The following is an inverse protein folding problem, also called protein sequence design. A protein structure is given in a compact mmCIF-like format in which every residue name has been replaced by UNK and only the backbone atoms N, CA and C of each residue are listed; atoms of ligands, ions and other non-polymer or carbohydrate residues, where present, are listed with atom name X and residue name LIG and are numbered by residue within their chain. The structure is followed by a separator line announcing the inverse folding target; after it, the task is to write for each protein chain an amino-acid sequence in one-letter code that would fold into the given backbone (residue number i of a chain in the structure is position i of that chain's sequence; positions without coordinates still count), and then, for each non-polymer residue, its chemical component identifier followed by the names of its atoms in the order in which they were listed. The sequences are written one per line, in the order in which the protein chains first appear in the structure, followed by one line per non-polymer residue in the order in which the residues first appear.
data_IF_580523613540
#
_entry.id   IF_580523613540
#
_cell.length_a   1.000
_cell.length_b   1.000
_cell.length_c   1.000
_cell.angle_alpha   90.00
_cell.angle_beta   90.00
_cell.angle_gamma   90.00
#
_symmetry.space_group_name_H-M   'P 1'
#
loop_
_entity.id
_entity.type
_entity.pdbx_description
1 polymer ?
#
# COMPACT_ATOMS: atom_id res chain seq x y z
N UNK A 1 23.51 3.99 6.24
CA UNK A 1 23.18 4.75 4.90
C UNK A 1 23.31 3.34 3.75
N UNK A 2 24.88 2.72 4.06
CA UNK A 2 25.01 1.43 2.79
C UNK A 2 24.43 0.49 3.01
N UNK A 3 24.63 0.05 4.31
CA UNK A 3 23.86 -1.28 4.98
C UNK A 3 21.84 -1.38 4.97
N UNK A 4 21.71 -0.23 5.39
CA UNK A 4 20.49 -0.04 5.55
C UNK A 4 19.93 -0.20 3.90
N UNK A 5 20.53 0.75 2.85
CA UNK A 5 20.31 1.20 1.77
C UNK A 5 20.15 -0.52 0.49
N UNK A 6 20.99 -1.29 0.87
CA UNK A 6 21.20 -2.71 0.82
C UNK A 6 19.68 -3.44 0.75
N UNK A 7 19.74 -3.37 2.45
CA UNK A 7 18.91 -3.94 3.22
C UNK A 7 17.19 -3.74 1.99
N UNK A 8 16.81 -2.42 2.24
CA UNK A 8 15.64 -1.94 1.44
C UNK A 8 15.82 -2.34 -0.23
N UNK A 9 16.75 -2.49 -0.75
CA UNK A 9 16.79 -3.24 -2.03
C UNK A 9 16.32 -4.64 -1.64
N UNK A 10 17.21 -5.37 -1.36
CA UNK A 10 16.78 -7.09 -0.99
C UNK A 10 15.52 -7.19 -0.55
N UNK A 11 14.64 -6.35 0.74
CA UNK A 11 13.16 -6.70 0.86
C UNK A 11 12.21 -6.00 -0.51
N UNK A 12 12.66 -5.22 -1.37
CA UNK A 12 11.89 -4.87 -2.63
C UNK A 12 12.17 -6.11 -3.65
N UNK A 13 13.08 -6.90 -3.64
CA UNK A 13 13.23 -8.04 -4.56
C UNK A 13 12.40 -8.94 -3.93
N UNK A 14 12.97 -9.22 -2.88
CA UNK A 14 11.76 -10.51 -1.76
C UNK A 14 10.40 -10.30 -1.96
N UNK A 15 9.97 -9.12 -2.03
CA UNK A 15 8.53 -8.61 -2.14
C UNK A 15 8.11 -9.07 -3.69
N UNK A 16 8.79 -8.62 -4.61
CA UNK A 16 8.52 -8.90 -5.83
C UNK A 16 8.25 -10.69 -6.20
N UNK A 17 9.58 -11.36 -5.87
CA UNK A 17 9.33 -12.77 -5.64
C UNK A 17 8.40 -13.20 -5.51
N UNK A 18 8.10 -12.74 -4.32
CA UNK A 18 6.19 -13.22 -3.52
C UNK A 18 5.35 -12.72 -4.24
N UNK A 19 5.14 -11.94 -4.81
CA UNK A 19 3.85 -11.03 -5.49
C UNK A 19 3.86 -12.18 -6.94
N UNK A 20 5.23 -12.28 -7.66
CA UNK A 20 5.22 -12.72 -8.85
C UNK A 20 4.38 -14.28 -8.42
N UNK A 21 4.90 -14.97 -7.98
CA UNK A 21 4.62 -16.29 -6.99
C UNK A 21 2.95 -16.61 -6.89
N UNK A 22 2.79 -15.05 -6.13
CA UNK A 22 1.28 -15.18 -5.52
C UNK A 22 0.38 -14.88 -6.88
N UNK A 23 0.71 -14.25 -7.80
CA UNK A 23 0.17 -14.10 -8.67
C UNK A 23 -0.23 -15.88 -9.87
N UNK A 24 0.69 -16.46 -9.63
CA UNK A 24 0.57 -17.71 -10.48
C UNK A 24 -0.25 -18.94 -9.63
N UNK A 25 -0.82 -18.41 -8.12
CA UNK A 25 -1.31 -19.09 -7.17
C UNK A 25 -3.30 -19.30 -7.53
N UNK A 26 -3.85 -20.08 -6.68
CA UNK A 26 -5.30 -19.50 -6.73
C UNK A 26 -5.41 -20.49 -5.49
N UNK A 27 -6.74 -19.96 -4.77
CA UNK A 27 -7.12 -20.45 -3.61
C UNK A 27 -6.49 -21.33 -2.68
N UNK A 28 -6.64 -23.03 -3.78
CA UNK A 28 -6.17 -24.20 -3.26
C UNK A 28 -4.80 -24.11 -3.28
N UNK A 29 -4.60 -23.98 -4.36
CA UNK A 29 -2.65 -24.03 -4.42
C UNK A 29 -2.07 -22.91 -3.88
N UNK A 30 -2.82 -21.90 -3.25
CA UNK A 30 -1.87 -21.03 -2.28
C UNK A 30 -1.90 -21.36 -0.80
N UNK A 31 -3.18 -22.32 -0.60
CA UNK A 31 -2.95 -22.86 0.86
C UNK A 31 -2.23 -24.43 1.05
N UNK A 32 -2.15 -25.14 -0.01
CA UNK A 32 -1.27 -26.11 -0.27
C UNK A 32 0.52 -25.91 -0.38
N UNK A 33 0.96 -25.05 -0.26
CA UNK A 33 1.90 -24.56 -0.60
C UNK A 33 3.17 -25.76 0.29
N UNK A 34 2.44 -25.99 1.68
CA UNK A 34 3.60 -27.00 2.01
C UNK A 34 3.25 -28.57 1.73
N UNK A 35 2.96 -28.50 0.14
CA UNK A 35 2.79 -30.26 -0.68
C UNK A 35 4.18 -30.17 -1.85
N UNK A 36 4.19 -28.73 -1.94
CA UNK A 36 4.81 -28.10 -3.04
C UNK A 36 6.42 -27.75 -3.29
N UNK A 37 7.56 -28.01 -3.56
CA UNK A 37 8.36 -27.69 -3.97
C UNK A 37 9.32 -26.24 -5.07
N UNK A 38 9.72 -25.09 -4.12
CA UNK A 38 9.89 -24.14 -4.72
C UNK A 38 10.34 -23.18 -3.45
N UNK A 39 11.09 -21.71 -4.43
CA UNK A 39 12.05 -21.25 -3.78
C UNK A 39 11.34 -20.46 -2.31
N UNK A 40 9.98 -19.95 -2.82
CA UNK A 40 8.91 -19.36 -1.94
C UNK A 40 8.24 -20.25 -1.04
N UNK A 41 7.51 -21.61 -1.70
CA UNK A 41 6.63 -22.28 -0.63
C UNK A 41 7.69 -23.18 0.47
N UNK A 42 9.34 -22.99 0.28
CA UNK A 42 10.48 -23.29 1.02
C UNK A 42 10.73 -22.20 2.11
N UNK A 43 10.39 -20.96 1.47
CA UNK A 43 10.29 -20.06 2.74
C UNK A 43 9.08 -20.02 3.21
N UNK A 44 7.92 -20.39 2.51
CA UNK A 44 6.68 -20.38 3.61
C UNK A 44 6.33 -21.38 4.29
N UNK A 45 7.63 -22.54 4.23
CA UNK A 45 7.40 -23.81 4.89
C UNK A 45 8.20 -23.20 6.15
N UNK A 46 9.67 -22.47 6.29
CA UNK A 46 10.02 -22.69 7.38
C UNK A 46 9.56 -21.06 7.77
N UNK A 47 8.90 -20.36 7.18
CA UNK A 47 7.71 -19.75 8.38
C UNK A 47 6.98 -20.73 9.11
N UNK A 48 6.05 -21.37 8.42
CA UNK A 48 4.95 -22.45 9.82
C UNK A 48 5.89 -23.09 10.48
N UNK A 49 6.91 -23.68 10.52
CA UNK A 49 7.72 -24.10 11.13
C UNK A 49 8.27 -23.32 12.54
N UNK A 50 8.54 -22.40 12.22
CA UNK A 50 9.09 -21.42 13.57
C UNK A 50 8.01 -20.68 14.00
N UNK A 51 6.81 -20.96 13.41
CA UNK A 51 5.73 -19.91 14.08
C UNK A 51 4.86 -20.96 14.92
N UNK A 52 5.12 -22.21 14.00
CA UNK A 52 4.32 -23.34 15.44
C UNK A 52 5.62 -24.14 16.46
N UNK A 53 7.15 -23.82 16.00
CA UNK A 53 7.49 -23.58 17.49
C UNK A 53 7.76 -22.65 18.27
N UNK A 54 7.75 -22.45 19.55
CA UNK A 54 7.88 -21.91 20.36
C UNK A 54 8.96 -20.59 20.66
N UNK A 55 9.62 -20.79 19.50
CA UNK A 55 10.69 -20.06 19.19
C UNK A 55 10.87 -19.10 17.68
N UNK A 56 11.31 -17.80 18.01
CA UNK A 56 11.78 -16.65 17.16
C UNK A 56 10.57 -16.05 15.97
N UNK A 57 9.39 -16.93 15.98
CA UNK A 57 8.50 -16.17 15.09
C UNK A 57 8.44 -14.64 15.46
N UNK A 58 8.42 -14.08 15.29
CA UNK A 58 7.91 -12.60 15.71
C UNK A 58 6.90 -12.31 14.38
N UNK A 59 5.58 -12.00 14.99
CA UNK A 59 4.21 -11.32 14.12
C UNK A 59 4.55 -10.09 14.36
N UNK A 60 4.13 -9.45 12.93
CA UNK A 60 3.88 -8.26 13.01
C UNK A 60 3.16 -7.34 12.05
N UNK A 61 2.51 -6.62 12.08
CA UNK A 61 1.42 -6.01 11.74
C UNK A 61 1.47 -5.61 10.09
N UNK A 62 3.04 -5.61 9.79
CA UNK A 62 3.09 -5.96 8.28
C UNK A 62 3.00 -7.53 7.60
N UNK A 63 3.03 -8.40 8.49
CA UNK A 63 3.05 -9.91 8.66
C UNK A 63 1.46 -9.95 7.49
N UNK A 64 0.45 -9.25 8.29
CA UNK A 64 -1.03 -9.03 8.17
C UNK A 64 -1.39 -8.34 6.73
N UNK A 65 -0.76 -7.68 6.53
CA UNK A 65 -0.82 -6.60 5.41
C UNK A 65 -0.25 -7.60 4.25
N UNK A 66 1.01 -8.17 4.31
CA UNK A 66 1.28 -9.14 3.33
C UNK A 66 0.68 -10.25 3.29
N UNK A 67 -0.08 -10.85 3.80
CA UNK A 67 -0.90 -12.19 3.20
C UNK A 67 -1.94 -11.54 3.08
N UNK A 68 -2.51 -10.16 2.80
CA UNK A 68 -4.02 -9.73 2.36
C UNK A 68 -3.57 -9.94 1.09
N UNK A 69 -1.91 -8.53 0.78
CA UNK A 69 -1.78 -8.71 -0.79
C UNK A 69 -1.21 -10.24 -1.41
N UNK A 70 -1.08 -11.04 -0.66
CA UNK A 70 -0.69 -12.20 -1.48
C UNK A 70 -2.18 -12.83 -1.97
N UNK A 71 -3.04 -12.83 -1.23
CA UNK A 71 -4.97 -13.28 -1.51
C UNK A 71 -5.32 -12.34 -2.34
N UNK A 72 -4.99 -10.85 -2.28
CA UNK A 72 -5.36 -10.16 -3.91
C UNK A 72 -4.60 -10.80 -5.09
N UNK A 73 -3.57 -10.78 -4.98
CA UNK A 73 -2.42 -11.11 -6.01
C UNK A 73 -3.24 -12.59 -6.53
N UNK A 74 -3.64 -13.33 -5.91
CA UNK A 74 -4.10 -14.46 -6.12
C UNK A 74 -5.46 -14.57 -6.58
N UNK A 75 -6.26 -14.04 -6.15
CA UNK A 75 -8.05 -13.21 -6.31
C UNK A 75 -8.78 -14.01 -5.71
N UNK A 76 -8.16 -14.37 -4.25
CA UNK A 76 -8.94 -15.18 -3.62
C UNK A 76 -9.05 -14.34 -1.92
N UNK A 77 -9.51 -14.00 -1.88
CA UNK A 77 -9.82 -12.35 -1.44
C UNK A 77 -11.21 -13.96 -0.41
N UNK A 78 -11.77 -14.63 -0.47
CA UNK A 78 -12.66 -14.88 0.25
C UNK A 78 -12.08 -15.31 1.82
N UNK A 79 -13.12 -14.70 2.38
CA UNK A 79 -12.30 -15.40 4.40
C UNK A 79 -12.11 -16.86 4.74
N UNK A 80 -12.91 -17.77 4.07
CA UNK A 80 -12.77 -18.94 3.96
C UNK A 80 -10.97 -19.50 3.63
N UNK A 81 -10.68 -18.54 2.63
CA UNK A 81 -8.91 -18.82 2.51
C UNK A 81 -8.32 -18.33 3.27
N UNK A 82 -8.61 -17.46 3.51
CA UNK A 82 -7.17 -16.67 4.93
C UNK A 82 -7.14 -17.74 6.05
N UNK A 83 -8.50 -18.06 6.39
CA UNK A 83 -8.30 -18.64 7.38
C UNK A 83 -7.34 -20.40 7.73
N UNK A 84 -7.89 -21.01 6.09
CA UNK A 84 -6.80 -22.11 5.30
C UNK A 84 -5.68 -21.69 5.64
N UNK A 85 -5.28 -20.28 5.16
CA UNK A 85 -3.98 -19.75 4.84
C UNK A 85 -3.24 -19.67 6.49
N UNK A 86 -4.14 -19.05 7.58
CA UNK A 86 -3.27 -19.01 8.77
C UNK A 86 -3.34 -19.94 9.00
N UNK A 87 -3.90 -21.23 9.24
CA UNK A 87 -3.75 -22.17 9.68
C UNK A 87 -2.49 -22.95 9.51
N UNK A 88 -2.63 -23.33 7.84
CA UNK A 88 -1.37 -23.32 7.22
C UNK A 88 -0.06 -22.78 7.65
N UNK A 89 0.10 -21.57 8.11
CA UNK A 89 1.39 -20.74 8.61
C UNK A 89 1.17 -21.03 10.12
N UNK A 90 0.61 -21.38 10.79
CA UNK A 90 0.52 -21.65 12.10
C UNK A 90 0.35 -20.17 13.06
N UNK A 91 -0.15 -19.34 12.43
CA UNK A 91 -0.82 -18.37 12.75
C UNK A 91 -2.26 -17.82 13.38
N UNK A 92 -2.32 -16.95 14.32
CA UNK A 92 -3.13 -16.58 14.95
C UNK A 92 -4.18 -15.58 13.77
N UNK A 93 -5.56 -16.15 13.44
CA UNK A 93 -6.54 -15.43 12.80
C UNK A 93 -6.81 -14.17 13.19
N UNK A 94 -7.26 -14.55 14.91
CA UNK A 94 -7.99 -12.71 15.65
C UNK A 94 -6.50 -11.56 15.28
N UNK A 95 -5.39 -12.24 15.11
CA UNK A 95 -4.49 -11.45 15.14
C UNK A 95 -3.95 -10.87 13.95
N UNK A 96 -4.51 -11.55 13.34
CA UNK A 96 -4.26 -11.22 11.79
C UNK A 96 -5.74 -10.33 11.32
N UNK A 97 -6.95 -10.17 11.38
CA UNK A 97 -8.16 -10.05 11.33
C UNK A 97 -8.16 -8.55 12.17
N UNK A 98 -7.99 -8.54 13.45
CA UNK A 98 -7.67 -7.02 14.17
C UNK A 98 -6.65 -6.15 13.47
N UNK A 99 -5.61 -6.47 12.92
CA UNK A 99 -4.43 -5.98 12.44
C UNK A 99 -5.00 -5.20 10.64
N UNK A 100 -6.22 -6.30 9.84
CA UNK A 100 -6.71 -6.11 8.73
C UNK A 100 -7.32 -4.75 8.93
N UNK A 101 -8.04 -5.06 10.38
CA UNK A 101 -9.49 -3.94 10.30
C UNK A 101 -8.41 -2.44 10.93
N UNK A 102 -7.47 -2.64 11.60
CA UNK A 102 -6.80 -1.03 11.93
C UNK A 102 -6.09 -0.79 10.40
N UNK A 103 -5.57 -1.40 9.76
CA UNK A 103 -5.13 -0.88 8.34
C UNK A 103 -5.81 -0.67 7.49
N UNK A 104 -7.46 -1.28 7.34
CA UNK A 104 -8.40 -0.28 6.51
C UNK A 104 -8.69 0.72 7.40
N UNK A 105 -8.82 0.48 8.54
CA UNK A 105 -9.47 2.19 9.06
C UNK A 105 -8.16 3.19 8.63
N UNK A 106 -6.82 2.84 8.84
CA UNK A 106 -5.83 3.82 8.60
C UNK A 106 -5.99 4.50 7.19
N UNK A 107 -6.36 3.50 5.98
CA UNK A 107 -6.14 4.04 4.68
C UNK A 107 -7.61 4.78 4.50
N UNK A 108 -8.63 4.12 5.38
CA UNK A 108 -9.84 5.28 4.67
C UNK A 108 -9.36 7.01 5.39
N UNK A 109 -8.30 7.06 6.63
CA UNK A 109 -7.74 8.44 6.60
C UNK A 109 -6.69 9.12 5.67
N UNK A 110 -6.11 8.00 5.25
CA UNK A 110 -5.47 8.46 4.36
C UNK A 110 -5.80 8.62 3.07
N UNK A 111 -6.65 8.22 2.74
CA UNK A 111 -7.61 8.41 1.15
C UNK A 111 -8.24 10.05 1.53
N UNK A 112 -9.08 10.42 3.29
CA UNK A 112 -9.98 11.21 2.83
C UNK A 112 -8.43 12.50 3.26
N UNK A 113 -7.79 12.41 3.59
CA UNK A 113 -6.47 13.28 4.15
C UNK A 113 -5.93 14.06 2.96
N UNK A 114 -5.66 12.77 1.96
CA UNK A 114 -5.35 13.10 0.37
C UNK A 114 -6.21 14.10 -0.77
N UNK A 115 -7.71 13.46 -0.48
CA UNK A 115 -8.89 14.21 -0.97
C UNK A 115 -8.74 15.98 -0.73
N UNK A 116 -8.66 16.22 1.17
CA UNK A 116 -8.60 17.37 1.65
C UNK A 116 -7.48 18.33 1.13
N UNK A 117 -6.11 17.44 0.72
CA UNK A 117 -5.05 17.93 -0.12
C UNK A 117 -4.88 18.44 -1.16
N UNK A 118 -5.59 17.91 -1.94
CA UNK A 118 -5.74 18.34 -3.44
C UNK A 118 -6.86 19.18 -3.66
N UNK A 119 -7.94 19.11 -2.53
CA UNK A 119 -8.74 20.14 -2.84
C UNK A 119 -8.01 21.83 -2.51
N UNK A 120 -7.39 21.46 -1.77
CA UNK A 120 -6.67 22.87 -0.88
C UNK A 120 -5.86 23.23 -2.49
N UNK A 121 -5.08 22.69 -2.77
CA UNK A 121 -3.92 22.76 -4.00
C UNK A 121 -4.80 23.16 -5.11
N UNK A 122 -6.27 22.52 -5.21
CA UNK A 122 -6.80 22.92 -6.67
C UNK A 122 -7.23 24.60 -5.89
N UNK A 123 -7.79 25.19 -4.81
CA UNK A 123 -8.02 26.17 -4.47
C UNK A 123 -6.86 27.47 -4.83
N UNK A 124 -5.78 26.99 -3.79
CA UNK A 124 -4.37 27.57 -4.02
C UNK A 124 -4.20 28.08 -5.19
N UNK A 125 -4.14 27.10 -6.37
CA UNK A 125 -3.91 27.33 -7.71
C UNK A 125 -4.81 27.98 -8.45
N UNK A 126 -6.29 28.12 -8.22
CA UNK A 126 -7.38 29.29 -8.93
C UNK A 126 -7.34 30.54 -7.70
N UNK A 127 -6.54 30.64 -6.76
CA UNK A 127 -6.77 31.74 -6.17
C UNK A 127 -5.36 32.83 -7.02
N UNK A 128 -4.53 31.41 -7.30
CA UNK A 128 -2.91 32.27 -7.88
C UNK A 128 -3.19 32.69 -9.35
N UNK A 129 -4.07 32.11 -9.96
CA UNK A 129 -4.51 32.11 -11.01
C UNK A 129 -5.32 33.80 -11.73
N UNK A 130 -6.25 34.18 -10.21
CA UNK A 130 -7.38 35.38 -10.37
C UNK A 130 -6.34 36.50 -9.64
N UNK A 131 -5.33 36.15 -8.93
CA UNK A 131 -3.99 36.92 -8.44
C UNK A 131 -3.37 37.91 -9.95
N UNK A 132 -3.32 36.38 -11.09
CA UNK A 132 -2.31 37.06 -11.62
C UNK A 132 -2.61 37.82 -12.78
N UNK A 133 -4.47 37.87 -13.07
CA UNK A 133 -4.85 38.10 -14.24
C UNK A 133 -5.26 40.02 -13.70
N UNK A 134 -5.06 40.54 -12.80
CA UNK A 134 -5.61 42.37 -12.58
C UNK A 134 -4.62 42.97 -13.27
N UNK A 135 -3.19 42.29 -13.76
CA UNK A 135 -2.10 43.24 -14.26
C UNK A 135 -2.57 43.33 -15.77
N UNK A 136 -3.66 42.62 -16.13
CA UNK A 136 -3.85 42.97 -17.78
C UNK A 136 -5.39 44.20 -17.56
N UNK A 137 -5.77 44.34 -16.46
CA UNK A 137 -6.87 45.51 -16.18
C UNK A 137 -6.59 46.62 -16.07
N UNK A 138 -5.38 46.45 -15.17
CA UNK A 138 -4.28 48.04 -14.53
C UNK A 138 -3.76 48.65 -16.32
N UNK A 139 -3.40 47.69 -17.06
CA UNK A 139 -2.58 48.62 -18.38
C UNK A 139 -3.66 49.13 -19.26
N UNK A 140 -5.23 48.92 -19.11
CA UNK A 140 -6.35 49.26 -20.14
C UNK A 140 -6.43 50.47 -19.58
N UNK A 141 -6.50 50.55 -18.35
CA UNK A 141 -6.87 51.84 -17.57
C UNK A 141 -5.55 53.10 -17.57
N UNK A 142 -4.58 52.47 -17.66
CA UNK A 142 -3.38 53.41 -18.14
C UNK A 142 -3.16 54.38 -19.29
N UNK A 143 -4.20 53.44 -20.34
CA UNK A 143 -4.18 53.76 -21.78
C UNK A 143 -4.87 54.83 -21.91
N UNK A 144 -5.93 54.92 -21.21
CA UNK A 144 -7.36 55.59 -21.31
C UNK A 144 -7.37 57.13 -20.75
N UNK A 145 -6.22 56.95 -19.88
CA UNK A 145 -6.33 58.48 -19.03
C UNK A 145 -4.49 59.14 -20.17
N UNK A 146 -4.31 58.90 -20.73
CA UNK A 146 -3.32 59.33 -21.84
C UNK A 146 -4.07 60.25 -22.66
N UNK A 147 -5.27 60.24 -23.17
CA UNK A 147 -5.73 61.08 -24.04
C UNK A 147 -7.24 62.04 -23.88
N UNK A 148 -6.52 63.05 -22.95
CA UNK A 148 -7.19 63.69 -22.54
C UNK A 148 -5.85 64.85 -22.69
N UNK A 149 -5.32 65.53 -23.25
CA UNK A 149 -4.48 66.63 -23.17
C UNK A 149 -3.97 67.33 -24.93
N UNK A 150 -5.24 67.18 -26.00
CA UNK A 150 -5.37 68.20 -27.04
C UNK A 150 -6.75 68.47 -27.14
#
# INVERSE_FOLDING_TARGET
MYLELACCILHRKDAQKLEEWARTQNASSLTEFSSKEGEVEGLLKDISERAASKGNFSYSRFFAVGLFRILELSNATEPAVLEKLCAALNIDKRSVDRDLDVYRNLLSKLVQSKELLKEFVAREKKKREERSEPQKASEAISKCLGDFHL
#
